data_IF_365289850875
#
_entry.id   IF_365289850875
#
_cell.length_a   1.000
_cell.length_b   1.000
_cell.length_c   1.000
_cell.angle_alpha   90.00
_cell.angle_beta   90.00
_cell.angle_gamma   90.00
#
_symmetry.space_group_name_H-M   'P 1'
#
loop_
_entity.id
_entity.type
_entity.pdbx_description
1 polymer ?
#
# COMPACT_ATOMS: atom_id res chain seq x y z
N UNK A 1 28.93 -29.56 30.61
CA UNK A 1 30.06 -29.86 28.83
C UNK A 1 30.26 -27.81 28.52
N UNK A 2 31.46 -27.80 28.35
CA UNK A 2 32.02 -26.64 28.60
C UNK A 2 31.70 -25.75 27.94
N UNK A 3 31.77 -24.11 27.60
CA UNK A 3 31.65 -23.20 27.44
C UNK A 3 32.11 -23.27 26.03
N UNK A 4 33.35 -23.75 25.75
CA UNK A 4 34.09 -23.68 24.39
C UNK A 4 33.02 -24.67 23.11
N UNK A 5 32.55 -25.33 23.54
CA UNK A 5 31.90 -26.51 22.94
C UNK A 5 30.61 -25.48 22.22
N UNK A 6 29.69 -25.08 23.07
CA UNK A 6 28.93 -24.37 22.85
C UNK A 6 29.21 -23.02 21.64
N UNK A 7 30.13 -22.23 21.81
CA UNK A 7 30.58 -20.84 21.38
C UNK A 7 31.06 -21.17 19.58
N UNK A 8 31.44 -22.54 19.56
CA UNK A 8 32.66 -23.13 18.60
C UNK A 8 31.10 -23.88 17.77
N UNK A 9 29.54 -24.27 18.71
CA UNK A 9 28.85 -24.61 17.76
C UNK A 9 27.57 -23.63 17.59
N UNK A 10 27.88 -22.39 17.98
CA UNK A 10 27.04 -21.26 17.52
C UNK A 10 27.85 -20.64 16.33
N UNK A 11 29.11 -20.42 15.82
CA UNK A 11 29.85 -20.37 14.95
C UNK A 11 29.53 -20.74 13.77
N UNK A 12 29.62 -22.40 14.08
CA UNK A 12 29.33 -23.28 13.06
C UNK A 12 28.11 -23.67 12.46
N UNK A 13 27.06 -23.02 13.05
CA UNK A 13 25.56 -22.56 12.43
C UNK A 13 25.72 -21.19 11.91
N UNK A 14 26.30 -20.25 12.67
CA UNK A 14 26.25 -19.09 11.34
C UNK A 14 26.52 -18.95 10.26
N UNK A 15 28.14 -19.73 10.72
CA UNK A 15 28.74 -19.95 8.70
C UNK A 15 27.94 -20.70 8.34
N UNK A 16 27.42 -21.95 8.63
CA UNK A 16 26.07 -22.51 7.61
C UNK A 16 24.81 -21.77 7.44
N UNK A 17 24.61 -21.06 8.53
CA UNK A 17 23.36 -20.04 7.72
C UNK A 17 24.06 -19.11 6.78
N UNK A 18 25.24 -18.51 6.54
CA UNK A 18 25.74 -17.44 5.80
C UNK A 18 25.92 -18.13 4.46
N UNK A 19 26.31 -19.75 4.49
CA UNK A 19 26.97 -20.58 3.01
C UNK A 19 25.49 -20.73 2.25
N UNK A 20 24.44 -20.95 3.34
CA UNK A 20 22.98 -21.11 2.91
C UNK A 20 22.51 -20.19 1.98
N UNK A 21 22.41 -18.69 2.93
CA UNK A 21 21.98 -17.59 2.06
C UNK A 21 22.67 -17.20 1.08
N UNK A 22 24.20 -17.37 1.24
CA UNK A 22 24.81 -16.28 -0.09
C UNK A 22 25.05 -17.83 -1.36
N UNK A 23 24.53 -19.45 -1.31
CA UNK A 23 24.03 -20.61 -2.00
C UNK A 23 22.93 -20.47 -2.77
N UNK A 24 22.02 -19.72 -1.91
CA UNK A 24 20.68 -19.32 -2.74
C UNK A 24 20.90 -17.71 -3.70
N UNK A 25 21.23 -16.88 -3.32
CA UNK A 25 21.25 -15.84 -4.19
C UNK A 25 22.56 -16.17 -5.22
N UNK A 26 23.16 -17.07 -5.19
CA UNK A 26 24.28 -17.43 -5.96
C UNK A 26 24.21 -18.04 -7.52
N UNK A 27 22.46 -18.74 -7.59
CA UNK A 27 22.10 -20.25 -8.04
C UNK A 27 21.09 -20.22 -8.99
N UNK A 28 20.08 -18.75 -8.96
CA UNK A 28 19.18 -18.58 -9.76
C UNK A 28 18.18 -20.24 -10.36
N UNK A 29 18.41 -20.79 -9.09
CA UNK A 29 17.08 -22.20 -9.55
C UNK A 29 15.65 -22.00 -9.42
N UNK A 30 15.26 -21.58 -10.84
CA UNK A 30 13.96 -21.62 -10.65
C UNK A 30 13.13 -23.41 -10.10
N UNK A 31 12.02 -22.47 -10.17
CA UNK A 31 11.02 -24.27 -10.28
C UNK A 31 9.95 -23.63 -11.25
N UNK A 32 9.93 -23.55 -12.44
CA UNK A 32 8.96 -23.92 -13.30
C UNK A 32 9.05 -25.61 -13.92
N UNK A 33 7.69 -25.87 -13.92
CA UNK A 33 7.27 -27.21 -14.49
C UNK A 33 5.65 -27.08 -14.79
N UNK A 34 5.27 -26.53 -15.69
CA UNK A 34 4.30 -27.06 -16.71
C UNK A 34 4.00 -26.15 -17.88
N UNK A 35 4.83 -27.10 -18.75
CA UNK A 35 4.55 -27.63 -20.84
C UNK A 35 3.16 -26.52 -21.57
N UNK A 36 3.92 -25.27 -21.97
CA UNK A 36 3.49 -25.13 -23.46
C UNK A 36 2.38 -25.62 -24.60
N UNK A 37 1.87 -25.04 -24.76
CA UNK A 37 0.92 -24.90 -26.26
C UNK A 37 0.98 -23.63 -27.03
N UNK A 38 1.76 -22.86 -27.59
CA UNK A 38 1.37 -22.20 -29.02
C UNK A 38 1.35 -20.45 -28.86
N UNK A 39 2.83 -20.17 -29.43
CA UNK A 39 2.94 -19.61 -30.37
C UNK A 39 2.65 -18.03 -30.93
N UNK A 40 3.80 -17.15 -30.38
CA UNK A 40 4.08 -15.58 -30.65
C UNK A 40 4.83 -14.81 -30.16
N UNK A 41 5.74 -14.00 -31.08
CA UNK A 41 6.53 -13.03 -30.33
C UNK A 41 5.79 -11.77 -29.34
N UNK A 42 6.31 -11.08 -28.43
CA UNK A 42 7.03 -10.23 -28.50
C UNK A 42 7.51 -9.97 -26.69
N UNK A 43 8.78 -9.47 -26.80
CA UNK A 43 9.30 -8.89 -25.36
C UNK A 43 8.60 -8.18 -24.75
N UNK A 44 8.12 -8.31 -23.95
CA UNK A 44 7.92 -7.21 -22.48
C UNK A 44 8.06 -7.71 -21.29
N UNK A 45 7.46 -9.08 -20.88
CA UNK A 45 7.07 -9.60 -19.86
C UNK A 45 8.07 -9.56 -18.51
N UNK A 46 9.93 -9.21 -19.21
CA UNK A 46 10.79 -9.80 -18.19
C UNK A 46 10.71 -8.24 -17.00
N UNK A 47 10.51 -7.47 -16.80
CA UNK A 47 11.10 -5.93 -16.42
C UNK A 47 9.97 -5.85 -14.93
N UNK A 48 8.66 -6.08 -15.44
CA UNK A 48 7.54 -6.41 -14.22
C UNK A 48 7.49 -7.36 -13.32
N UNK A 49 7.87 -9.20 -13.80
CA UNK A 49 8.21 -9.65 -12.80
C UNK A 49 9.19 -9.19 -12.06
N UNK A 50 10.70 -8.93 -12.63
CA UNK A 50 11.52 -8.78 -11.38
C UNK A 50 11.93 -7.55 -10.48
N UNK A 51 10.60 -6.53 -10.95
CA UNK A 51 10.24 -5.34 -10.39
C UNK A 51 9.68 -5.57 -9.03
N UNK A 52 8.42 -6.49 -9.16
CA UNK A 52 7.53 -6.93 -8.42
C UNK A 52 8.26 -8.06 -7.25
N UNK A 53 9.20 -9.02 -7.76
CA UNK A 53 9.39 -10.07 -7.01
C UNK A 53 10.71 -9.20 -6.39
N UNK A 54 11.46 -8.32 -6.74
CA UNK A 54 12.31 -7.36 -5.54
C UNK A 54 11.53 -6.73 -4.76
N UNK A 55 10.75 -5.60 -5.02
CA UNK A 55 9.89 -4.73 -4.36
C UNK A 55 8.91 -6.37 -2.61
N UNK A 56 8.77 -7.42 -3.34
CA UNK A 56 8.53 -8.30 -2.17
C UNK A 56 9.47 -9.04 -1.77
N UNK A 57 10.68 -9.10 -2.29
CA UNK A 57 11.54 -10.05 -1.74
C UNK A 57 12.28 -8.43 -0.69
N UNK A 58 12.62 -7.37 -1.09
CA UNK A 58 12.45 -6.48 -0.10
C UNK A 58 12.14 -5.87 0.99
N UNK A 59 10.80 -5.93 0.67
CA UNK A 59 9.24 -5.85 1.61
C UNK A 59 9.69 -7.41 2.60
N UNK A 60 9.69 -7.81 2.37
CA UNK A 60 10.10 -9.69 3.45
C UNK A 60 11.28 -8.85 4.21
N UNK A 61 12.67 -8.83 3.75
CA UNK A 61 13.50 -8.83 4.10
C UNK A 61 14.15 -7.80 5.78
N UNK A 62 13.25 -6.51 5.35
CA UNK A 62 13.33 -5.23 5.86
C UNK A 62 12.14 -5.50 7.26
N UNK A 63 11.05 -6.05 6.57
CA UNK A 63 9.78 -6.86 7.62
C UNK A 63 10.36 -7.70 8.77
N UNK A 64 11.87 -8.68 8.78
CA UNK A 64 11.91 -9.32 9.28
C UNK A 64 12.59 -8.53 10.51
N UNK A 65 13.29 -7.33 10.10
CA UNK A 65 13.85 -5.99 11.04
C UNK A 65 12.67 -5.79 12.20
N UNK A 66 11.58 -5.26 11.45
CA UNK A 66 10.44 -4.69 11.84
C UNK A 66 9.23 -6.03 12.43
N UNK A 67 9.21 -7.23 12.33
CA UNK A 67 8.64 -8.52 12.88
C UNK A 67 9.03 -8.71 14.51
N UNK A 68 10.22 -8.02 14.65
CA UNK A 68 10.44 -8.03 16.42
C UNK A 68 9.64 -6.80 16.85
N UNK A 69 8.27 -7.03 16.36
CA UNK A 69 7.26 -5.84 17.16
C UNK A 69 7.13 -5.41 18.26
N UNK A 70 8.35 -5.43 19.43
CA UNK A 70 8.08 -5.72 20.96
C UNK A 70 8.68 -4.33 21.36
N UNK A 71 9.83 -4.27 20.84
CA UNK A 71 10.88 -3.09 21.03
C UNK A 71 10.90 -1.69 20.83
N UNK A 72 9.77 -1.23 19.38
CA UNK A 72 9.55 -0.31 19.41
C UNK A 72 8.68 0.86 19.87
N UNK A 73 7.98 0.44 20.90
CA UNK A 73 6.91 1.42 22.01
C UNK A 73 7.87 1.37 23.21
N UNK A 74 8.72 0.52 23.32
CA UNK A 74 9.32 0.59 24.81
C UNK A 74 10.25 1.17 24.96
N UNK A 75 10.84 2.35 24.21
CA UNK A 75 11.73 3.66 24.07
C UNK A 75 11.13 4.57 24.24
N UNK A 76 9.73 4.99 23.70
CA UNK A 76 8.83 5.95 23.09
C UNK A 76 8.34 6.69 24.42
N UNK A 77 7.68 8.04 24.53
CA UNK A 77 7.06 8.59 25.91
C UNK A 77 5.32 8.00 25.46
N UNK A 78 4.89 8.07 26.14
CA UNK A 78 3.41 7.19 26.10
C UNK A 78 2.58 8.33 25.27
N UNK A 79 2.83 9.64 24.95
CA UNK A 79 1.87 10.51 24.15
C UNK A 79 2.03 10.20 22.81
N UNK A 80 3.47 10.30 22.21
CA UNK A 80 4.00 9.26 20.82
C UNK A 80 3.77 8.04 20.51
N UNK A 81 3.78 7.23 21.87
CA UNK A 81 3.07 5.80 21.26
C UNK A 81 1.25 5.95 20.98
N UNK A 82 0.59 6.65 21.95
CA UNK A 82 -0.44 6.81 21.47
C UNK A 82 -1.38 7.25 19.84
N UNK A 83 -0.29 8.62 19.92
CA UNK A 83 -0.71 8.97 18.75
C UNK A 83 0.29 7.97 17.77
N UNK A 84 0.99 7.66 17.55
CA UNK A 84 1.50 6.49 16.24
C UNK A 84 0.34 5.28 16.25
N UNK A 85 0.05 4.72 17.57
CA UNK A 85 -1.08 3.47 17.07
C UNK A 85 -2.64 4.70 16.71
N UNK A 86 -2.79 5.55 16.89
CA UNK A 86 -3.94 6.30 16.59
C UNK A 86 -3.26 6.58 14.84
N UNK A 87 -2.38 7.07 14.41
CA UNK A 87 -1.82 7.27 13.29
C UNK A 87 -2.15 5.57 12.16
N UNK A 88 -1.61 4.59 12.79
CA UNK A 88 -1.42 3.42 12.42
C UNK A 88 -3.10 3.01 12.17
N UNK A 89 -3.99 3.17 13.04
CA UNK A 89 -5.25 2.49 13.01
C UNK A 89 -5.36 3.79 11.94
N UNK A 90 -5.69 4.58 11.74
CA UNK A 90 -5.89 5.63 10.63
C UNK A 90 -4.86 4.77 9.18
N UNK A 91 -4.03 4.69 9.22
CA UNK A 91 -3.47 3.83 8.03
C UNK A 91 -4.31 2.40 7.63
N UNK A 92 -4.49 1.65 9.05
CA UNK A 92 -5.04 0.21 8.25
C UNK A 92 -6.59 0.79 7.76
N UNK A 93 -7.20 1.80 8.09
CA UNK A 93 -8.61 1.90 7.74
C UNK A 93 -8.63 2.80 6.28
N UNK A 94 -7.53 3.67 6.17
CA UNK A 94 -7.06 3.72 4.73
C UNK A 94 -6.92 3.35 3.98
N UNK A 95 -6.15 2.11 4.15
CA UNK A 95 -5.16 1.30 3.22
C UNK A 95 -6.27 -0.63 2.62
N UNK A 96 -7.19 0.01 4.07
CA UNK A 96 -8.67 -1.01 3.98
C UNK A 96 -9.64 -0.01 2.85
N UNK A 97 -9.67 0.82 2.88
CA UNK A 97 -10.37 1.85 2.04
C UNK A 97 -10.50 1.73 0.70
N UNK A 98 -8.81 1.68 0.08
CA UNK A 98 -7.96 1.88 -0.67
C UNK A 98 -8.60 0.73 -1.75
N UNK A 99 -8.06 -0.60 -1.03
CA UNK A 99 -8.25 -2.19 -1.59
C UNK A 99 -9.81 -1.99 -2.31
N UNK A 100 -10.79 -1.23 -1.11
CA UNK A 100 -12.40 -1.41 -1.67
C UNK A 100 -12.60 -0.50 -2.39
N UNK A 101 -11.66 0.62 -2.70
CA UNK A 101 -12.02 1.65 -3.77
C UNK A 101 -11.96 0.85 -5.14
N UNK A 102 -10.93 0.17 -5.48
CA UNK A 102 -10.94 -0.15 -6.60
C UNK A 102 -11.53 -1.35 -7.06
N UNK A 103 -12.03 -2.74 -5.83
CA UNK A 103 -13.19 -3.36 -6.11
C UNK A 103 -14.35 -2.88 -6.45
N UNK A 104 -14.70 -1.63 -5.73
CA UNK A 104 -15.79 -0.88 -6.43
C UNK A 104 -16.18 -0.19 -7.46
N UNK A 105 -15.42 0.07 -8.12
CA UNK A 105 -14.76 0.09 -9.05
C UNK A 105 -15.21 -0.42 -10.13
N UNK A 106 -14.07 -1.64 -9.88
CA UNK A 106 -14.28 -3.21 -10.89
C UNK A 106 -15.95 -3.21 -11.37
N UNK A 107 -16.36 -3.86 -9.91
CA UNK A 107 -17.99 -3.59 -9.88
C UNK A 107 -18.37 -2.71 -11.08
N UNK A 108 -18.51 -1.47 -10.72
CA UNK A 108 -19.23 -0.24 -11.59
C UNK A 108 -18.78 -0.60 -12.97
N UNK A 109 -17.48 -0.43 -13.20
CA UNK A 109 -17.08 -1.27 -14.68
C UNK A 109 -17.82 -2.60 -15.33
N UNK A 110 -18.28 -3.05 -14.44
CA UNK A 110 -18.55 -4.56 -15.08
C UNK A 110 -19.96 -4.69 -15.07
N UNK A 111 -20.43 -3.58 -14.44
CA UNK A 111 -21.87 -3.39 -14.47
C UNK A 111 -22.56 -3.01 -15.90
N UNK A 112 -21.62 -1.78 -15.89
CA UNK A 112 -21.41 -1.03 -17.08
C UNK A 112 -20.98 -1.20 -18.72
N UNK A 113 -20.32 -2.41 -18.65
CA UNK A 113 -20.15 -3.85 -19.61
C UNK A 113 -21.00 -4.17 -20.08
N UNK A 114 -22.44 -4.84 -19.31
CA UNK A 114 -23.05 -4.98 -19.39
C UNK A 114 -24.36 -4.13 -20.69
N UNK A 115 -24.42 -2.95 -20.25
CA UNK A 115 -25.01 -1.62 -20.59
C UNK A 115 -24.04 -0.97 -21.68
N UNK A 116 -23.39 -0.80 -21.30
CA UNK A 116 -22.85 0.36 -22.74
C UNK A 116 -21.22 -0.20 -22.57
N UNK A 117 -19.94 -0.36 -23.18
CA UNK A 117 -18.82 -0.50 -23.02
C UNK A 117 -18.10 0.04 -24.09
N UNK A 118 -17.12 0.88 -23.85
CA UNK A 118 -16.31 1.91 -23.98
C UNK A 118 -14.79 1.14 -23.79
N UNK A 119 -13.64 1.69 -24.77
CA UNK A 119 -12.23 1.00 -24.69
C UNK A 119 -11.79 1.89 -23.38
N UNK A 120 -12.21 2.80 -23.06
CA UNK A 120 -11.75 3.60 -21.66
C UNK A 120 -12.33 2.69 -20.66
N UNK A 121 -13.37 1.91 -20.31
CA UNK A 121 -13.36 1.00 -19.21
C UNK A 121 -12.45 -0.39 -19.12
N UNK A 122 -11.92 -1.02 -20.88
CA UNK A 122 -10.63 -1.55 -20.55
C UNK A 122 -9.63 -1.63 -19.77
N UNK A 123 -9.28 -0.13 -19.71
CA UNK A 123 -8.07 0.42 -19.21
C UNK A 123 -8.34 0.85 -18.11
N UNK A 124 -9.42 1.21 -17.52
CA UNK A 124 -9.82 1.50 -16.31
C UNK A 124 -9.84 0.52 -15.74
N UNK A 125 -10.29 -1.51 -16.22
CA UNK A 125 -9.68 -2.09 -15.53
C UNK A 125 -8.62 -3.05 -15.28
N UNK A 126 -7.53 -2.16 -16.10
CA UNK A 126 -6.45 -2.97 -16.13
C UNK A 126 -5.88 -2.43 -14.77
N UNK A 127 -5.97 -0.12 -14.64
CA UNK A 127 -5.36 0.26 -13.88
C UNK A 127 -6.33 -0.10 -12.51
N UNK A 128 -7.30 -0.47 -12.31
CA UNK A 128 -7.75 -0.85 -11.11
C UNK A 128 -7.07 -2.21 -10.22
N UNK A 129 -6.56 -3.35 -11.20
CA UNK A 129 -6.26 -4.63 -10.86
C UNK A 129 -4.56 -4.08 -10.50
N UNK A 130 -3.87 -3.01 -10.71
CA UNK A 130 -2.47 -2.87 -11.11
C UNK A 130 -2.62 -2.40 -9.08
N UNK A 131 -3.06 -1.71 -9.15
CA UNK A 131 -3.29 -0.69 -7.70
C UNK A 131 -3.87 -1.39 -6.48
N UNK A 132 -4.86 -1.93 -7.05
CA UNK A 132 -5.39 -2.97 -6.05
C UNK A 132 -4.15 -4.35 -5.51
N UNK A 133 -3.63 -4.22 -6.57
CA UNK A 133 -2.54 -5.18 -6.23
C UNK A 133 -1.58 -4.47 -5.22
N UNK A 134 -0.94 -3.17 -4.99
CA UNK A 134 -0.43 -2.14 -4.50
C UNK A 134 -0.83 -1.84 -3.14
N UNK A 135 -1.92 -1.63 -3.16
CA UNK A 135 -3.10 -1.30 -2.03
C UNK A 135 -3.15 -2.20 -0.75
N UNK A 136 -3.29 -3.96 -1.48
CA UNK A 136 -3.29 -5.22 -0.74
C UNK A 136 -1.95 -5.42 -0.33
N UNK A 137 -0.66 -4.71 -0.79
CA UNK A 137 0.66 -4.72 -0.31
C UNK A 137 0.87 -3.79 0.95
N UNK A 138 0.62 -2.77 0.65
CA UNK A 138 0.18 -1.55 1.42
C UNK A 138 -0.15 -1.93 2.77
N UNK A 139 -1.94 -2.54 2.89
CA UNK A 139 -2.38 -3.18 3.70
C UNK A 139 -2.06 -3.65 4.58
N UNK A 140 -0.95 -4.98 4.14
CA UNK A 140 -0.29 -6.01 4.48
C UNK A 140 0.85 -5.84 5.25
N UNK A 141 1.73 -4.51 4.78
CA UNK A 141 2.35 -4.23 5.20
C UNK A 141 2.24 -3.25 7.03
N UNK A 142 1.01 -2.61 6.66
CA UNK A 142 0.23 -1.61 7.81
C UNK A 142 0.06 -2.76 8.77
N UNK A 143 -0.36 -3.66 8.58
CA UNK A 143 -1.38 -5.13 9.43
C UNK A 143 0.26 -5.83 9.98
N UNK A 144 1.38 -5.44 9.89
CA UNK A 144 2.73 -6.19 10.00
C UNK A 144 3.37 -4.97 11.31
N UNK A 145 2.33 -3.76 11.25
CA UNK A 145 3.48 -2.89 11.99
C UNK A 145 2.36 -2.49 12.88
N UNK A 146 1.62 -2.44 12.49
CA UNK A 146 0.16 -2.69 13.64
C UNK A 146 -0.05 -3.85 14.14
N UNK A 147 0.08 -3.83 15.63
CA UNK A 147 -0.28 -4.97 16.67
C UNK A 147 -2.03 -4.09 16.95
N UNK A 148 -2.52 -5.01 17.31
CA UNK A 148 -3.98 -5.37 17.89
C UNK A 148 -4.42 -4.03 18.02
N UNK A 149 -4.44 -3.49 18.75
CA UNK A 149 -4.47 -1.78 19.59
C UNK A 149 -4.13 -0.93 18.25
N UNK A 150 -3.30 -0.95 17.28
CA UNK A 150 -3.23 0.09 16.50
C UNK A 150 -4.30 -0.31 15.16
N UNK A 151 -4.80 -1.16 15.14
CA UNK A 151 -5.83 -1.24 14.02
C UNK A 151 -7.26 -0.96 14.14
N UNK A 152 -8.01 -0.19 13.65
CA UNK A 152 -8.66 -0.24 13.44
C UNK A 152 -9.85 -0.99 13.75
N UNK A 153 -11.03 -1.01 14.91
CA UNK A 153 -11.72 -2.00 14.55
C UNK A 153 -13.22 -1.63 13.95
N UNK A 154 -12.91 -0.81 13.13
CA UNK A 154 -14.19 -0.73 11.94
C UNK A 154 -14.11 -0.96 10.95
N UNK A 155 -13.16 -2.14 10.56
CA UNK A 155 -13.25 -3.03 9.52
C UNK A 155 -14.36 -2.65 8.39
N UNK A 156 -15.09 -3.66 8.71
CA UNK A 156 -16.84 -3.49 7.84
C UNK A 156 -16.89 -2.15 6.95
N UNK A 157 -16.71 -1.08 7.94
CA UNK A 157 -17.62 0.25 7.71
C UNK A 157 -16.40 0.52 6.40
N UNK A 158 -15.08 0.49 6.86
CA UNK A 158 -14.16 0.73 5.95
C UNK A 158 -13.78 0.49 4.47
N UNK A 159 -14.30 -1.05 4.75
CA UNK A 159 -14.40 -1.57 3.40
C UNK A 159 -15.84 -0.92 2.36
N UNK A 160 -17.00 -0.78 3.39
CA UNK A 160 -18.24 -0.19 3.19
C UNK A 160 -17.99 0.98 1.96
N UNK A 161 -17.58 1.80 2.67
CA UNK A 161 -17.17 2.91 2.23
C UNK A 161 -16.60 3.19 1.17
N UNK A 162 -15.03 2.63 1.15
CA UNK A 162 -14.09 2.57 -0.11
C UNK A 162 -14.78 1.82 -1.23
N UNK A 163 -15.61 0.68 -1.12
CA UNK A 163 -16.49 0.29 -1.95
C UNK A 163 -17.15 1.28 -3.00
N UNK A 164 -18.45 2.21 -1.77
CA UNK A 164 -19.12 3.20 -2.34
C UNK A 164 -18.33 3.97 -3.65
N UNK A 165 -17.20 4.44 -2.59
CA UNK A 165 -16.25 5.55 -3.19
C UNK A 165 -15.79 5.44 -4.34
N UNK A 166 -15.40 4.06 -4.71
CA UNK A 166 -15.12 3.76 -5.76
C UNK A 166 -16.15 3.38 -7.19
N UNK A 167 -17.13 2.88 -6.62
CA UNK A 167 -18.39 2.24 -7.14
C UNK A 167 -19.40 3.81 -7.75
N UNK A 168 -19.88 4.16 -7.13
CA UNK A 168 -20.68 5.18 -7.52
C UNK A 168 -20.13 6.38 -8.66
N UNK A 169 -19.05 7.15 -8.21
CA UNK A 169 -18.65 8.03 -9.73
C UNK A 169 -18.34 7.16 -10.90
N UNK A 170 -17.57 5.65 -10.59
CA UNK A 170 -17.38 4.63 -11.52
C UNK A 170 -18.78 4.84 -12.72
N UNK A 171 -19.66 4.38 -11.87
CA UNK A 171 -21.08 3.89 -12.10
C UNK A 171 -21.47 5.02 -13.17
N UNK A 172 -21.35 6.27 -12.77
CA UNK A 172 -21.95 7.59 -13.42
C UNK A 172 -21.18 8.13 -14.44
N UNK A 173 -20.22 7.98 -14.40
CA UNK A 173 -18.54 9.21 -14.86
C UNK A 173 -17.91 7.75 -15.50
N UNK A 174 -18.15 6.58 -15.60
CA UNK A 174 -17.33 5.37 -15.95
C UNK A 174 -15.52 5.75 -15.58
N UNK A 175 -14.52 5.49 -16.38
CA UNK A 175 -13.22 5.63 -16.24
C UNK A 175 -12.93 7.18 -15.74
N UNK A 176 -13.43 7.81 -16.25
CA UNK A 176 -13.32 9.19 -15.99
C UNK A 176 -13.36 9.68 -13.99
N UNK A 177 -14.80 9.44 -13.68
CA UNK A 177 -15.19 8.91 -12.50
C UNK A 177 -14.29 8.49 -11.24
N UNK A 178 -13.56 7.09 -11.57
CA UNK A 178 -12.48 6.57 -11.66
C UNK A 178 -11.66 7.20 -11.20
N UNK A 179 -10.93 7.91 -12.23
CA UNK A 179 -9.64 8.96 -12.32
C UNK A 179 -9.45 9.62 -11.46
N UNK A 180 -11.02 10.41 -11.58
CA UNK A 180 -11.00 11.88 -10.58
C UNK A 180 -11.10 11.68 -9.05
N UNK A 181 -11.50 10.12 -8.63
CA UNK A 181 -11.67 9.85 -7.42
C UNK A 181 -10.46 9.42 -6.85
N UNK A 182 -9.44 8.79 -7.70
CA UNK A 182 -8.22 8.10 -7.03
C UNK A 182 -7.17 9.67 -7.09
N UNK A 183 -7.31 10.49 -8.37
CA UNK A 183 -6.63 11.44 -7.92
C UNK A 183 -6.61 12.70 -6.77
N UNK A 184 -7.92 12.34 -6.44
CA UNK A 184 -8.28 13.36 -5.03
C UNK A 184 -7.66 12.64 -3.69
N UNK A 185 -8.14 11.42 -3.88
CA UNK A 185 -8.12 10.33 -2.45
C UNK A 185 -6.64 10.69 -2.26
N UNK A 186 -5.77 10.09 -3.48
CA UNK A 186 -3.94 10.01 -3.00
C UNK A 186 -3.44 11.37 -2.60
N UNK A 187 -3.59 12.15 -3.33
CA UNK A 187 -3.78 13.79 -2.85
C UNK A 187 -4.04 13.83 -1.65
N UNK A 188 -4.64 13.55 -0.83
CA UNK A 188 -5.08 13.49 0.79
C UNK A 188 -4.05 12.38 1.40
N UNK A 189 -4.25 11.08 0.81
CA UNK A 189 -3.11 10.24 1.15
C UNK A 189 -1.31 10.39 1.43
N UNK A 190 -1.12 11.27 0.22
CA UNK A 190 0.34 11.96 0.13
C UNK A 190 0.56 13.02 1.17
N UNK A 191 -0.20 13.82 1.59
CA UNK A 191 -0.30 14.61 2.10
C UNK A 191 -0.37 14.24 3.84
N UNK A 192 -1.20 12.90 3.84
CA UNK A 192 -1.11 12.02 5.27
C UNK A 192 0.45 11.44 5.71
N UNK A 193 0.31 10.82 4.73
CA UNK A 193 2.05 10.25 5.09
C UNK A 193 3.31 11.19 5.20
N UNK A 194 2.73 12.35 4.67
CA UNK A 194 4.03 13.21 4.67
C UNK A 194 3.92 13.68 5.88
N UNK A 195 3.29 14.02 6.92
CA UNK A 195 2.48 14.82 8.41
C UNK A 195 3.04 13.72 9.20
N UNK A 196 3.15 12.32 8.88
CA UNK A 196 3.06 11.37 10.00
C UNK A 196 4.89 11.00 9.51
N UNK A 197 5.57 11.15 8.58
CA UNK A 197 7.10 11.09 8.66
C UNK A 197 7.68 12.45 9.08
N UNK A 198 6.93 13.12 8.82
CA UNK A 198 7.62 14.63 9.08
C UNK A 198 7.78 14.58 10.90
N UNK A 199 6.72 14.09 11.74
CA UNK A 199 6.71 14.07 13.14
C UNK A 199 7.30 13.09 13.45
N UNK A 200 7.17 11.87 12.55
CA UNK A 200 8.81 10.55 13.07
C UNK A 200 10.28 11.06 13.01
N UNK A 201 10.07 11.97 12.50
CA UNK A 201 11.56 12.44 11.98
C UNK A 201 11.93 13.96 13.21
N UNK A 202 10.73 14.37 13.41
CA UNK A 202 11.51 14.94 14.88
C UNK A 202 12.83 13.92 15.36
N UNK A 203 13.82 14.55 15.74
CA UNK A 203 15.21 14.42 16.48
C UNK A 203 14.53 13.95 17.97
N UNK A 204 13.79 13.93 18.14
CA UNK A 204 13.49 13.11 19.63
C UNK A 204 13.03 12.08 19.44
N UNK A 205 12.26 11.07 18.29
CA UNK A 205 12.12 10.30 18.27
C UNK A 205 13.21 9.17 17.41
N UNK A 206 13.75 9.85 16.99
CA UNK A 206 14.86 9.27 15.88
C UNK A 206 16.11 8.67 16.65
N UNK A 207 16.72 9.64 17.02
CA UNK A 207 18.10 8.89 17.73
C UNK A 207 18.39 7.50 18.40
N UNK A 208 16.78 7.21 18.88
CA UNK A 208 17.67 6.07 19.87
C UNK A 208 16.20 4.91 19.29
N UNK A 209 16.09 4.96 18.03
CA UNK A 209 15.17 3.75 17.86
C UNK A 209 15.17 3.30 16.60
N UNK A 210 15.55 2.35 16.02
CA UNK A 210 15.79 1.67 14.55
C UNK A 210 14.77 1.25 14.38
N UNK A 211 13.72 0.95 14.56
CA UNK A 211 12.02 -0.04 14.56
C UNK A 211 11.82 1.44 14.22
N UNK A 212 11.43 2.42 14.78
CA UNK A 212 11.02 4.21 13.97
C UNK A 212 11.84 4.61 12.63
N UNK A 213 12.75 4.13 12.34
CA UNK A 213 13.51 4.15 11.16
C UNK A 213 12.96 3.16 10.19
N UNK A 214 12.69 2.09 10.78
CA UNK A 214 12.26 0.99 9.34
C UNK A 214 11.28 1.54 9.33
N UNK A 215 10.01 1.90 10.07
CA UNK A 215 8.58 2.38 10.10
C UNK A 215 8.87 3.26 8.91
N UNK A 216 9.40 4.46 9.28
CA UNK A 216 9.54 5.67 8.59
C UNK A 216 9.83 5.12 7.09
N UNK A 217 10.75 4.17 7.03
CA UNK A 217 11.25 4.05 5.36
C UNK A 217 9.80 3.18 4.81
N UNK A 218 9.00 1.89 5.52
CA UNK A 218 7.89 2.18 5.04
C UNK A 218 6.76 2.68 4.26
N UNK A 219 7.04 3.88 5.20
CA UNK A 219 5.86 4.79 5.60
C UNK A 219 6.28 5.18 4.08
N UNK A 220 7.45 6.19 3.67
CA UNK A 220 8.21 6.56 2.63
C UNK A 220 7.90 5.77 1.09
N UNK A 221 7.50 4.41 0.67
CA UNK A 221 7.67 3.83 0.19
C UNK A 221 5.73 4.17 -0.30
N UNK A 222 5.46 3.39 0.79
CA UNK A 222 4.11 3.72 0.74
C UNK A 222 3.47 5.03 0.12
N UNK A 223 3.95 6.13 0.37
CA UNK A 223 3.94 7.80 0.19
C UNK A 223 4.33 7.83 -1.42
N UNK A 224 5.20 6.98 -1.94
CA UNK A 224 5.49 6.85 -3.58
C UNK A 224 4.97 6.32 -4.13
N UNK A 225 4.62 5.13 -3.56
CA UNK A 225 3.35 4.81 -4.40
C UNK A 225 2.20 5.12 -4.73
N UNK A 226 2.13 5.52 -4.03
CA UNK A 226 0.47 6.80 -3.47
C UNK A 226 0.36 8.05 -4.67
N UNK A 227 1.73 8.69 -4.18
CA UNK A 227 1.97 9.69 -5.47
C UNK A 227 2.07 9.13 -7.12
N UNK A 228 2.55 8.48 -7.39
CA UNK A 228 2.93 7.83 -8.46
C UNK A 228 0.77 7.27 -8.45
N UNK A 229 0.23 6.64 -7.99
CA UNK A 229 -1.24 6.71 -8.16
C UNK A 229 -1.93 7.80 -8.43
N UNK A 230 -1.67 8.65 -8.03
CA UNK A 230 -2.16 10.15 -7.88
C UNK A 230 -1.85 10.58 -9.54
N UNK A 231 -0.73 10.35 -9.88
CA UNK A 231 0.28 11.26 -11.29
C UNK A 231 -0.74 10.58 -12.21
N UNK A 232 -0.65 9.25 -12.06
CA UNK A 232 -1.30 8.32 -13.30
C UNK A 232 -2.66 8.48 -13.36
N UNK A 233 -3.39 8.45 -12.34
CA UNK A 233 -4.86 8.97 -12.20
C UNK A 233 -5.07 10.13 -12.75
N UNK A 234 -4.09 11.18 -12.23
CA UNK A 234 -4.13 12.78 -12.99
C UNK A 234 -3.93 12.50 -14.62
N UNK A 235 -2.79 11.71 -15.01
CA UNK A 235 -2.55 11.81 -16.49
C UNK A 235 -4.31 11.28 -17.41
N UNK A 236 -5.03 10.74 -17.01
CA UNK A 236 -5.67 10.03 -17.43
C UNK A 236 -7.11 10.91 -17.24
N UNK A 237 -7.73 11.73 -16.67
CA UNK A 237 -8.47 12.60 -16.52
C UNK A 237 -8.88 13.30 -17.58
N UNK A 238 -10.16 13.07 -17.93
CA UNK A 238 -10.51 13.61 -18.97
C UNK A 238 -11.16 15.09 -18.74
N UNK A 239 -11.38 16.26 -18.96
CA UNK A 239 -12.09 17.42 -18.80
C UNK A 239 -12.32 18.19 -20.18
N UNK A 240 -13.35 18.37 -20.50
CA UNK A 240 -13.99 18.54 -21.79
C UNK A 240 -14.33 19.83 -21.70
N UNK A 241 -14.59 20.39 -20.94
CA UNK A 241 -15.59 21.69 -21.28
C UNK A 241 -15.19 21.94 -19.04
N UNK A 242 -15.31 23.65 -18.98
CA UNK A 242 -15.23 24.68 -17.96
C UNK A 242 -16.23 23.78 -17.08
N UNK A 243 -17.55 23.41 -17.20
CA UNK A 243 -18.63 22.46 -16.38
C UNK A 243 -17.66 21.32 -15.62
N UNK A 244 -17.19 20.51 -16.69
CA UNK A 244 -16.75 19.30 -15.88
C UNK A 244 -15.61 19.39 -15.66
N UNK A 245 -14.62 20.65 -15.72
CA UNK A 245 -13.74 20.56 -14.80
C UNK A 245 -14.79 21.19 -13.38
N UNK A 246 -15.66 21.78 -13.45
CA UNK A 246 -16.14 22.47 -12.24
C UNK A 246 -16.92 21.04 -11.09
N UNK A 247 -17.30 20.18 -11.89
CA UNK A 247 -17.84 18.68 -11.28
C UNK A 247 -16.47 17.90 -10.66
N UNK A 248 -15.50 18.00 -11.44
CA UNK A 248 -14.30 17.08 -10.50
C UNK A 248 -13.42 18.17 -9.69
N UNK A 249 -13.78 19.11 -9.48
CA UNK A 249 -12.96 20.22 -8.79
C UNK A 249 -14.16 19.60 -7.39
N UNK A 250 -15.29 20.12 -7.76
CA UNK A 250 -16.25 20.04 -6.45
C UNK A 250 -16.11 18.53 -5.85
N UNK A 251 -15.78 17.22 -7.10
CA UNK A 251 -16.14 15.99 -6.47
C UNK A 251 -14.49 15.97 -5.52
N UNK A 252 -13.61 16.89 -6.18
CA UNK A 252 -12.30 16.96 -5.48
C UNK A 252 -12.41 17.33 -3.59
N UNK A 253 -13.07 18.28 -3.75
CA UNK A 253 -13.43 18.91 -2.06
C UNK A 253 -14.31 17.91 -1.08
N UNK A 254 -15.09 17.43 -1.86
CA UNK A 254 -16.49 16.57 -1.31
C UNK A 254 -14.92 15.33 -0.89
N UNK A 255 -14.41 14.89 -1.53
CA UNK A 255 -13.24 13.62 -1.37
C UNK A 255 -12.20 13.98 -0.44
N UNK A 256 -11.89 15.11 -0.49
CA UNK A 256 -10.39 15.47 0.27
C UNK A 256 -11.04 15.34 1.55
N UNK A 257 -12.50 16.27 1.91
CA UNK A 257 -12.95 15.98 3.21
C UNK A 257 -13.14 15.18 3.86
N UNK A 258 -14.12 14.25 3.34
CA UNK A 258 -14.16 13.11 3.67
C UNK A 258 -13.19 12.63 4.09
N UNK A 259 -12.02 12.39 3.33
CA UNK A 259 -10.99 11.35 3.38
C UNK A 259 -10.29 11.94 5.11
N UNK A 260 -10.29 13.00 4.97
CA UNK A 260 -10.04 13.83 6.25
C UNK A 260 -10.37 13.44 7.14
N UNK A 261 -11.76 13.64 7.49
CA UNK A 261 -12.90 12.94 8.43
C UNK A 261 -12.57 11.81 8.84
N UNK A 262 -12.21 11.12 7.67
CA UNK A 262 -12.50 9.49 7.75
C UNK A 262 -11.07 9.39 8.75
N UNK A 263 -10.05 9.94 8.36
CA UNK A 263 -9.15 9.54 9.41
C UNK A 263 -9.40 9.89 10.31
N UNK A 264 -9.63 11.04 10.58
CA UNK A 264 -9.89 11.63 12.15
C UNK A 264 -10.53 10.48 12.92
N UNK A 265 -11.48 9.80 12.57
CA UNK A 265 -12.58 9.26 13.14
C UNK A 265 -12.10 7.55 13.45
N UNK A 266 -10.82 7.06 12.26
CA UNK A 266 -9.94 5.84 11.88
C UNK A 266 -9.30 5.96 13.27
N UNK A 267 -8.37 6.84 13.60
CA UNK A 267 -7.43 7.50 15.13
C UNK A 267 -8.02 7.09 16.49
N UNK A 268 -9.60 6.87 16.46
CA UNK A 268 -10.33 6.89 17.73
C UNK A 268 -10.99 5.34 17.85
N UNK A 269 -10.89 4.63 16.49
CA UNK A 269 -11.82 3.49 16.59
C UNK A 269 -11.10 2.20 16.30
#
# INVERSE_FOLDING_TARGET
MSSSTVSAQLLARRMRQMAYVNACCALGITSSVYFNRGGGESQSEGESEHVVEEKTAWCACRLKAASRGVYAVRAMSKEDAAWLNAELASDHAGETGAVYIYRGARSALALRARSSHDAGDDAAAAFCKEHEKTEAHHLKAIERLADGDARTSLIPLWKVAGYMLGFAPTAVFGANGLYATVNHVERFVVDHYESQIARLQDDSLQRSNDDVRALVDVLRECQADEAHHRDDAASRVIVADSSSRSLVDAWGVVVHQGSRAAAEVARHV
#
